data_IF_756572649868
#
_entry.id   IF_756572649868
#
_cell.length_a   1.000
_cell.length_b   1.000
_cell.length_c   1.000
_cell.angle_alpha   90.00
_cell.angle_beta   90.00
_cell.angle_gamma   90.00
#
_symmetry.space_group_name_H-M   'P 1'
#
loop_
_entity.id
_entity.type
_entity.pdbx_description
1 polymer ?
#
# COMPACT_ATOMS: atom_id res chain seq x y z
N UNK A 1 -10.07 -26.02 -44.14
CA UNK A 1 -10.21 -24.29 -43.74
C UNK A 1 -9.59 -24.02 -42.21
N UNK A 2 -8.21 -23.77 -42.32
CA UNK A 2 -7.66 -23.68 -41.10
C UNK A 2 -7.46 -22.31 -40.68
N UNK A 3 -7.65 -22.36 -39.37
CA UNK A 3 -7.72 -21.28 -38.60
C UNK A 3 -6.49 -20.44 -38.30
N UNK A 4 -6.45 -19.13 -38.90
CA UNK A 4 -5.12 -18.38 -38.86
C UNK A 4 -5.32 -17.51 -37.02
N UNK A 5 -4.66 -18.24 -36.06
CA UNK A 5 -4.15 -17.71 -35.38
C UNK A 5 -3.78 -16.23 -35.06
N UNK A 6 -4.53 -15.44 -34.58
CA UNK A 6 -4.34 -13.90 -34.65
C UNK A 6 -3.54 -13.28 -33.49
N UNK A 7 -3.12 -14.15 -32.98
CA UNK A 7 -1.31 -14.25 -32.15
C UNK A 7 -0.27 -13.96 -33.13
N UNK A 8 -0.13 -12.93 -33.24
CA UNK A 8 1.44 -12.25 -33.52
C UNK A 8 1.81 -11.40 -32.16
N UNK A 9 2.74 -12.00 -31.62
CA UNK A 9 2.74 -11.16 -30.29
C UNK A 9 4.23 -9.97 -30.60
N UNK A 10 3.48 -8.67 -30.70
CA UNK A 10 3.80 -7.25 -31.02
C UNK A 10 5.00 -7.24 -30.77
N UNK A 11 6.02 -7.02 -31.62
CA UNK A 11 7.62 -6.66 -30.99
C UNK A 11 7.48 -5.36 -30.00
N UNK A 12 6.56 -5.13 -30.20
CA UNK A 12 6.21 -3.33 -29.19
C UNK A 12 5.99 -4.09 -27.52
N UNK A 13 5.42 -5.48 -27.22
CA UNK A 13 6.15 -5.13 -25.92
C UNK A 13 6.96 -6.05 -25.34
N UNK A 14 7.93 -6.21 -26.30
CA UNK A 14 9.36 -6.78 -25.36
C UNK A 14 10.03 -5.57 -25.72
N UNK A 15 9.92 -4.27 -26.54
CA UNK A 15 10.38 -3.13 -26.00
C UNK A 15 10.14 -2.28 -25.02
N UNK A 16 8.79 -2.34 -25.07
CA UNK A 16 8.46 -1.71 -23.96
C UNK A 16 8.23 -2.33 -22.59
N UNK A 17 8.52 -3.55 -22.51
CA UNK A 17 8.95 -4.58 -21.15
C UNK A 17 10.09 -3.85 -21.13
N UNK A 18 11.43 -3.87 -22.19
CA UNK A 18 12.64 -4.06 -21.92
C UNK A 18 12.78 -2.51 -21.18
N UNK A 19 11.92 -1.44 -21.99
CA UNK A 19 12.29 -0.03 -20.90
C UNK A 19 11.94 -0.04 -19.30
N UNK A 20 10.70 -0.89 -19.40
CA UNK A 20 10.58 -0.98 -17.82
C UNK A 20 11.39 -1.48 -17.04
N UNK A 21 11.67 -2.98 -17.71
CA UNK A 21 12.72 -3.52 -16.95
C UNK A 21 13.90 -2.97 -16.73
N UNK A 22 14.50 -1.94 -17.69
CA UNK A 22 15.61 -1.61 -17.52
C UNK A 22 15.82 -0.02 -16.64
N UNK A 23 14.56 0.69 -17.03
CA UNK A 23 14.52 1.61 -15.53
C UNK A 23 14.13 1.07 -13.89
N UNK A 24 12.98 -0.01 -14.42
CA UNK A 24 13.32 -1.21 -13.23
C UNK A 24 14.78 -1.55 -12.62
N UNK A 25 15.76 -1.99 -13.55
CA UNK A 25 16.94 -1.96 -13.41
C UNK A 25 17.46 -0.91 -12.99
N UNK A 26 17.44 0.24 -12.76
CA UNK A 26 18.54 1.40 -12.41
C UNK A 26 16.98 2.03 -11.32
N UNK A 27 15.83 1.83 -10.86
CA UNK A 27 15.25 1.99 -10.24
C UNK A 27 15.66 0.98 -8.68
N UNK A 28 15.53 -0.28 -8.95
CA UNK A 28 15.85 -1.08 -7.92
C UNK A 28 17.27 -0.66 -7.61
N UNK A 29 17.85 -0.18 -8.33
CA UNK A 29 19.08 0.66 -7.37
C UNK A 29 18.79 2.21 -7.28
N UNK A 30 17.68 2.68 -6.90
CA UNK A 30 17.35 3.69 -6.30
C UNK A 30 17.41 3.18 -4.68
N UNK A 31 18.38 3.09 -3.92
CA UNK A 31 18.46 3.22 -2.81
C UNK A 31 17.38 4.29 -2.07
N UNK A 32 17.09 3.95 -1.24
CA UNK A 32 16.19 4.88 -0.36
C UNK A 32 16.52 6.56 -0.27
N UNK A 33 16.22 7.78 -0.79
CA UNK A 33 16.84 8.74 -1.18
C UNK A 33 16.84 9.39 0.17
N UNK A 34 16.77 8.69 1.10
CA UNK A 34 16.79 9.55 2.93
C UNK A 34 17.43 8.62 3.48
N UNK A 35 18.77 9.15 4.24
CA UNK A 35 19.26 8.78 4.80
C UNK A 35 19.19 8.06 6.46
N UNK A 36 18.21 8.54 7.05
CA UNK A 36 17.58 7.59 8.47
C UNK A 36 15.78 8.02 7.74
N UNK A 37 14.97 7.57 8.98
CA UNK A 37 13.79 8.13 9.18
C UNK A 37 13.25 9.34 9.04
N UNK A 38 14.52 10.16 9.71
CA UNK A 38 13.65 11.70 10.44
C UNK A 38 13.71 12.89 9.03
N UNK A 39 15.07 12.01 7.98
CA UNK A 39 14.54 12.94 6.67
C UNK A 39 13.79 11.93 5.84
N UNK A 40 13.31 11.06 5.89
CA UNK A 40 12.19 10.57 5.22
C UNK A 40 11.12 11.40 5.75
N UNK A 41 10.89 11.50 7.03
CA UNK A 41 9.82 12.43 7.54
C UNK A 41 9.75 13.99 7.39
N UNK A 42 10.83 14.44 6.81
CA UNK A 42 10.74 15.65 6.89
C UNK A 42 10.27 16.18 5.07
N UNK A 43 10.09 15.06 4.26
CA UNK A 43 9.46 15.29 3.11
C UNK A 43 7.73 14.69 3.16
N UNK A 44 7.48 14.17 4.36
CA UNK A 44 5.80 14.09 4.50
C UNK A 44 5.15 14.96 4.62
N UNK A 45 3.88 14.54 4.25
CA UNK A 45 2.96 15.74 4.55
C UNK A 45 2.23 15.64 5.60
N UNK A 46 2.21 17.08 6.77
CA UNK A 46 1.92 17.14 7.38
C UNK A 46 0.50 17.65 8.15
N UNK A 47 -0.46 16.34 9.07
CA UNK A 47 -1.85 17.01 9.25
C UNK A 47 -2.23 16.76 7.93
N UNK A 48 -2.30 15.82 7.31
CA UNK A 48 -2.89 15.21 5.53
C UNK A 48 -4.85 15.15 6.41
N UNK A 49 -5.32 14.92 7.19
CA UNK A 49 -6.51 15.11 7.34
C UNK A 49 -7.14 16.40 8.09
N UNK A 50 -6.43 17.25 8.46
CA UNK A 50 -6.85 18.73 8.61
C UNK A 50 -7.05 19.21 6.55
N UNK A 51 -6.97 18.48 5.69
CA UNK A 51 -7.36 19.31 4.38
C UNK A 51 -8.47 18.69 3.99
N UNK A 52 -9.50 19.38 4.10
CA UNK A 52 -10.98 18.65 3.68
C UNK A 52 -10.87 18.35 2.71
N UNK A 53 -10.32 18.94 1.29
CA UNK A 53 -9.80 18.77 -0.03
C UNK A 53 -9.57 17.80 -0.39
N UNK A 54 -8.61 16.75 0.19
CA UNK A 54 -7.87 15.98 -0.06
C UNK A 54 -8.05 14.96 0.59
N UNK A 55 -8.95 15.17 2.39
CA UNK A 55 -9.96 14.09 2.25
C UNK A 55 -10.58 13.54 1.50
N UNK A 56 -11.84 14.67 0.97
CA UNK A 56 -12.94 14.54 -0.17
C UNK A 56 -12.40 13.35 -1.47
N UNK A 57 -11.19 13.91 -1.84
CA UNK A 57 -10.44 12.86 -2.68
C UNK A 57 -10.27 11.40 -2.03
N UNK A 58 -10.01 11.13 -0.71
CA UNK A 58 -10.05 9.38 -0.49
C UNK A 58 -11.03 9.25 -0.83
N UNK A 59 -12.07 9.72 0.11
CA UNK A 59 -13.80 9.31 0.22
C UNK A 59 -14.67 9.19 -1.16
N UNK A 60 -14.17 9.98 -2.31
CA UNK A 60 -14.94 9.63 -3.53
C UNK A 60 -14.14 8.47 -3.81
N UNK A 61 -12.57 8.22 -4.18
CA UNK A 61 -12.39 7.02 -3.84
C UNK A 61 -13.01 5.87 -3.66
N UNK A 62 -13.13 5.57 -2.37
CA UNK A 62 -13.67 4.58 -1.96
C UNK A 62 -15.04 4.41 -1.89
N UNK A 63 -15.71 5.57 -2.35
CA UNK A 63 -16.85 5.37 -2.81
C UNK A 63 -16.67 4.46 -4.21
N UNK A 64 -16.04 5.12 -5.07
CA UNK A 64 -16.25 4.59 -6.57
C UNK A 64 -16.32 3.05 -6.28
N UNK A 65 -14.77 2.49 -5.00
CA UNK A 65 -14.57 1.15 -5.30
C UNK A 65 -15.75 0.30 -4.81
N UNK A 66 -16.14 1.11 -3.75
CA UNK A 66 -17.46 0.46 -3.17
C UNK A 66 -18.60 0.03 -3.96
N UNK A 67 -18.83 0.96 -5.40
CA UNK A 67 -19.41 0.76 -6.43
C UNK A 67 -18.96 -0.84 -6.82
N UNK A 68 -17.79 -0.56 -7.48
CA UNK A 68 -17.32 -2.01 -7.64
C UNK A 68 -17.18 -3.29 -7.38
N UNK A 69 -16.98 -3.60 -5.96
CA UNK A 69 -17.37 -4.22 -4.73
C UNK A 69 -18.83 -5.02 -5.24
N UNK A 70 -19.93 -3.73 -4.97
CA UNK A 70 -21.18 -4.18 -5.03
C UNK A 70 -21.69 -4.66 -6.01
N UNK A 71 -20.87 -4.46 -7.15
CA UNK A 71 -21.45 -4.80 -8.60
C UNK A 71 -20.54 -6.27 -8.31
N UNK A 72 -19.77 -6.91 -8.49
CA UNK A 72 -19.23 -7.99 -8.87
C UNK A 72 -19.11 -8.48 -7.38
N UNK A 73 -19.33 -8.35 -6.36
CA UNK A 73 -19.64 -9.26 -5.23
C UNK A 73 -17.98 -9.87 -4.72
N UNK A 74 -16.64 -9.45 -5.46
CA UNK A 74 -16.06 -9.54 -4.88
C UNK A 74 -15.39 -8.85 -3.15
N UNK A 75 -14.74 -9.27 -2.48
CA UNK A 75 -14.27 -8.97 -0.77
C UNK A 75 -13.35 -7.57 -1.35
N UNK A 76 -13.04 -6.45 -1.09
CA UNK A 76 -11.82 -5.38 -1.10
C UNK A 76 -11.73 -5.59 0.52
N UNK A 77 -10.46 -5.44 1.01
CA UNK A 77 -9.85 -5.72 2.40
C UNK A 77 -8.68 -4.21 1.76
N UNK A 78 -8.81 -3.14 2.73
CA UNK A 78 -8.14 -2.13 2.49
C UNK A 78 -6.82 -2.12 3.74
N UNK A 79 -5.67 -1.74 3.38
CA UNK A 79 -4.60 -1.54 3.71
C UNK A 79 -3.65 -0.40 3.65
N UNK A 80 -2.86 0.26 3.81
CA UNK A 80 -1.99 1.68 3.81
C UNK A 80 -0.55 1.23 4.39
N UNK A 81 0.21 0.91 3.83
CA UNK A 81 1.71 0.92 4.17
C UNK A 81 1.95 2.24 4.29
N UNK A 82 2.76 2.47 5.69
CA UNK A 82 2.92 3.60 5.98
C UNK A 82 4.74 3.63 5.90
N UNK A 83 4.95 4.87 5.37
CA UNK A 83 6.65 5.42 5.41
C UNK A 83 7.23 5.13 6.34
N UNK A 84 8.83 4.79 6.75
CA UNK A 84 9.41 4.62 7.83
C UNK A 84 8.99 5.95 8.82
N UNK A 85 9.75 7.21 7.88
CA UNK A 85 9.17 8.08 8.77
C UNK A 85 8.06 9.09 9.59
N UNK A 86 6.86 7.91 9.37
CA UNK A 86 5.83 8.39 10.05
C UNK A 86 5.36 7.67 11.16
N UNK A 87 6.50 6.59 11.43
CA UNK A 87 5.87 5.38 12.31
C UNK A 87 6.56 6.18 13.65
N UNK A 88 5.46 6.44 14.63
CA UNK A 88 5.41 7.09 16.07
C UNK A 88 5.29 8.86 15.88
N UNK A 89 4.64 8.64 14.86
CA UNK A 89 4.98 10.36 14.18
C UNK A 89 3.64 10.92 13.79
N UNK A 90 2.69 11.32 15.12
CA UNK A 90 1.11 11.45 15.07
C UNK A 90 0.94 12.64 13.73
N UNK A 91 1.75 13.62 13.92
CA UNK A 91 1.48 14.48 12.74
C UNK A 91 1.51 14.29 10.87
N UNK A 92 2.56 12.73 10.78
CA UNK A 92 2.95 12.68 9.24
C UNK A 92 1.59 11.02 9.33
N UNK A 93 0.40 11.68 10.33
CA UNK A 93 -0.14 10.03 10.61
C UNK A 93 -1.37 10.35 9.63
N UNK A 94 -1.38 11.41 9.12
CA UNK A 94 -3.02 12.36 9.04
C UNK A 94 -3.63 11.48 7.64
N UNK A 95 -2.57 10.65 6.84
CA UNK A 95 -3.76 10.08 5.37
C UNK A 95 -4.04 8.85 5.82
N UNK A 96 -3.59 8.39 6.83
CA UNK A 96 -3.60 6.95 7.24
C UNK A 96 -5.25 7.33 8.42
N UNK A 97 -5.32 8.12 9.10
CA UNK A 97 -6.33 8.59 9.61
C UNK A 97 -7.75 8.49 9.33
N UNK A 98 -6.92 9.50 7.71
CA UNK A 98 -8.29 9.99 6.77
C UNK A 98 -8.88 8.71 5.81
N UNK A 99 -7.74 7.67 5.81
CA UNK A 99 -8.39 6.58 5.23
C UNK A 99 -8.80 5.55 5.85
N UNK A 100 -8.63 5.82 6.92
CA UNK A 100 -9.17 4.46 8.37
C UNK A 100 -10.65 5.10 8.30
N UNK A 101 -11.02 6.28 8.60
CA UNK A 101 -12.02 6.77 8.46
C UNK A 101 -12.99 6.68 7.48
N UNK A 102 -12.66 6.69 6.58
CA UNK A 102 -13.28 6.62 5.14
C UNK A 102 -13.49 5.35 4.73
N UNK A 103 -12.47 4.64 5.07
CA UNK A 103 -12.77 3.20 4.99
C UNK A 103 -14.12 2.47 5.86
N UNK A 104 -14.18 2.94 6.94
CA UNK A 104 -14.88 2.23 7.75
C UNK A 104 -16.62 3.01 7.17
N UNK A 105 -16.34 4.13 6.98
CA UNK A 105 -17.62 4.51 6.56
C UNK A 105 -18.41 3.75 5.10
N UNK A 106 -17.73 3.30 4.40
CA UNK A 106 -18.07 2.72 3.38
C UNK A 106 -17.91 1.28 3.34
N UNK A 107 -17.72 0.68 4.90
CA UNK A 107 -17.76 -0.67 5.15
C UNK A 107 -16.79 -1.55 4.76
N UNK A 108 -15.39 -0.95 4.03
CA UNK A 108 -14.40 -1.89 4.64
C UNK A 108 -13.62 -1.86 4.97
N UNK A 109 -13.31 -3.47 5.18
CA UNK A 109 -12.45 -3.40 6.18
C UNK A 109 -11.11 -3.22 5.96
N UNK A 110 -10.61 -2.80 7.23
CA UNK A 110 -9.29 -1.91 6.90
C UNK A 110 -8.29 -2.53 7.65
N UNK A 111 -7.47 -2.91 7.68
CA UNK A 111 -6.10 -3.41 8.37
C UNK A 111 -4.97 -1.94 8.46
N UNK A 112 -4.97 -1.62 10.15
CA UNK A 112 -4.49 -0.64 10.20
C UNK A 112 -2.91 -1.18 10.94
N UNK A 113 -1.61 -0.76 9.49
CA UNK A 113 -0.70 -0.96 9.33
C UNK A 113 0.10 -0.15 10.27
N UNK A 114 -0.19 0.96 10.85
CA UNK A 114 0.78 1.78 11.60
C UNK A 114 0.52 1.60 13.21
N UNK A 115 -0.90 1.02 13.38
CA UNK A 115 -0.84 0.81 14.66
C UNK A 115 -0.40 -0.59 15.19
N UNK A 116 -0.48 -1.77 13.85
CA UNK A 116 0.37 -2.97 14.35
C UNK A 116 2.29 -2.31 14.01
N UNK A 117 2.66 -1.76 13.44
CA UNK A 117 4.07 -1.32 13.56
C UNK A 117 4.28 -0.62 15.20
N UNK A 118 3.57 0.22 15.29
CA UNK A 118 3.99 1.04 16.69
C UNK A 118 3.86 -0.23 17.61
N UNK A 119 3.07 -1.42 17.49
CA UNK A 119 3.06 -2.22 18.84
C UNK A 119 3.82 -3.17 18.92
N UNK A 120 5.07 -3.23 17.41
CA UNK A 120 5.82 -3.99 17.49
C UNK A 120 7.03 -3.51 18.29
N UNK A 121 7.79 -4.43 19.40
CA UNK A 121 9.12 -4.16 20.17
C UNK A 121 10.26 -3.50 19.27
N UNK A 122 9.87 -3.41 18.10
CA UNK A 122 11.21 -2.92 17.53
C UNK A 122 10.56 -2.51 16.04
N UNK A 123 9.72 -0.97 15.48
CA UNK A 123 8.88 -0.84 14.79
C UNK A 123 9.96 -0.36 13.16
N UNK A 124 11.12 0.33 13.86
CA UNK A 124 11.80 0.43 12.74
C UNK A 124 12.71 -0.28 11.82
N UNK A 125 12.99 -1.93 12.70
CA UNK A 125 13.03 -2.92 12.23
C UNK A 125 12.79 -3.83 11.67
N UNK A 126 11.28 -3.16 11.15
CA UNK A 126 10.25 -3.93 10.08
C UNK A 126 10.16 -3.09 8.89
N UNK A 127 11.39 -1.96 8.46
CA UNK A 127 12.09 -1.56 7.58
C UNK A 127 13.33 -2.21 6.43
N UNK A 128 13.99 -2.10 5.31
CA UNK A 128 15.29 -2.30 5.26
C UNK A 128 15.91 -1.02 5.31
N UNK A 129 15.25 0.01 6.13
CA UNK A 129 15.81 1.42 6.10
C UNK A 129 17.23 1.45 6.74
N UNK A 130 18.38 1.77 6.54
CA UNK A 130 18.30 3.36 5.64
C UNK A 130 18.96 2.98 3.72
N UNK A 131 19.06 1.71 3.45
CA UNK A 131 18.71 0.86 1.82
C UNK A 131 17.99 0.94 1.33
N UNK A 132 16.83 1.00 1.80
CA UNK A 132 15.45 0.73 0.90
C UNK A 132 14.15 1.21 2.28
N UNK A 133 13.07 1.67 1.33
CA UNK A 133 11.99 2.34 2.56
C UNK A 133 11.14 1.16 2.13
N UNK A 134 11.45 0.24 1.65
CA UNK A 134 10.42 -1.17 1.73
C UNK A 134 10.55 -1.96 3.14
N UNK A 135 9.31 -2.95 3.32
CA UNK A 135 9.36 -3.92 4.18
C UNK A 135 10.37 -4.43 4.29
N UNK A 136 11.13 -5.46 5.83
CA UNK A 136 11.76 -6.36 5.89
C UNK A 136 11.01 -7.67 5.89
N UNK A 137 11.70 -8.79 5.62
CA UNK A 137 10.99 -9.76 5.13
C UNK A 137 10.17 -10.00 6.71
N UNK A 138 10.92 -9.20 7.48
CA UNK A 138 9.78 -9.65 9.23
C UNK A 138 8.82 -8.95 8.89
N UNK A 139 8.57 -7.64 8.45
CA UNK A 139 7.69 -6.50 8.49
C UNK A 139 6.81 -7.05 7.39
N UNK A 140 6.80 -7.99 6.27
CA UNK A 140 6.34 -8.63 5.16
C UNK A 140 5.20 -9.50 6.37
N UNK A 141 6.53 -10.35 6.85
CA UNK A 141 5.58 -11.31 7.50
C UNK A 141 4.75 -11.00 8.39
N UNK A 142 4.95 -10.02 9.46
CA UNK A 142 3.74 -9.41 10.47
C UNK A 142 2.57 -8.85 9.74
N UNK A 143 2.53 -8.33 8.44
CA UNK A 143 1.31 -7.30 7.70
C UNK A 143 0.71 -9.12 7.09
N UNK A 144 1.38 -9.62 6.44
CA UNK A 144 1.02 -11.19 6.06
C UNK A 144 -0.09 -12.19 7.25
N UNK A 145 0.62 -12.30 8.06
CA UNK A 145 0.12 -12.95 9.62
C UNK A 145 -1.40 -11.89 9.93
N UNK A 146 -1.53 -11.05 10.00
CA UNK A 146 -2.38 -9.82 10.43
C UNK A 146 -3.59 -9.70 9.07
N UNK A 147 -2.95 -9.79 7.99
CA UNK A 147 -3.97 -9.93 6.52
C UNK A 147 -4.61 -11.07 6.71
N UNK A 148 -4.19 -12.54 6.70
CA UNK A 148 -4.40 -13.78 7.33
C UNK A 148 -5.32 -13.57 7.81
N UNK A 149 -4.92 -13.54 9.48
CA UNK A 149 -6.22 -13.37 10.65
C UNK A 149 -7.93 -13.00 9.99
N UNK A 150 -7.54 -11.66 10.06
CA UNK A 150 -8.23 -10.66 9.14
C UNK A 150 -9.57 -11.24 7.93
N UNK A 151 -8.74 -12.04 6.86
CA UNK A 151 -9.23 -12.64 6.46
C UNK A 151 -9.91 -13.85 6.86
N UNK A 152 -9.38 -14.59 7.58
CA UNK A 152 -10.15 -15.89 7.84
C UNK A 152 -11.08 -15.67 8.68
N UNK A 153 -11.22 -14.47 9.82
CA UNK A 153 -12.56 -13.54 10.70
C UNK A 153 -13.64 -13.16 9.78
N UNK A 154 -12.86 -12.91 8.44
CA UNK A 154 -14.09 -12.17 7.80
C UNK A 154 -14.76 -13.23 6.67
N UNK A 155 -13.94 -14.74 6.77
CA UNK A 155 -14.66 -15.69 6.25
C UNK A 155 -14.39 -15.95 4.88
N UNK A 156 -13.37 -14.92 4.35
CA UNK A 156 -13.14 -14.46 2.97
C UNK A 156 -11.94 -16.29 3.05
N UNK A 157 -10.71 -16.20 3.27
CA UNK A 157 -10.27 -17.52 3.40
C UNK A 157 -10.75 -18.48 4.42
N UNK A 158 -11.05 -19.86 3.74
CA UNK A 158 -11.55 -21.60 4.32
C UNK A 158 -9.99 -21.39 5.40
N UNK A 159 -10.19 -22.98 6.24
CA UNK A 159 -9.29 -23.17 6.76
C UNK A 159 -8.85 -24.67 6.15
#
# INVERSE_FOLDING_TARGET
>A
RRASSAWKPRLYHLGFNYRKIRKASREHLRRNPYPDFESERKTLHRDFDKYPAKVAGLEKLLSAWRRVRDKTGVPIILFFMPPGGAIQSPPHQGEFRALRRAAAAQGFPFLDVVKLFENHPAPRKLYLHPRDGHMSAKGHALVGDALARMMLKGGWLKK
#
